data_IF_362243706175
#
_entry.id   IF_362243706175
#
_cell.length_a   1.000
_cell.length_b   1.000
_cell.length_c   1.000
_cell.angle_alpha   90.00
_cell.angle_beta   90.00
_cell.angle_gamma   90.00
#
_symmetry.space_group_name_H-M   'P 1'
#
loop_
_entity.id
_entity.type
_entity.pdbx_description
1 polymer ?
#
# COMPACT_ATOMS: atom_id res chain seq x y z
N UNK A 1 -0.02 5.30 8.29
CA UNK A 1 -0.27 6.67 7.93
C UNK A 1 1.30 6.20 6.86
N UNK A 2 1.27 7.42 5.87
CA UNK A 2 2.32 7.31 4.96
C UNK A 2 3.00 8.32 4.79
N UNK A 3 4.29 8.81 4.47
CA UNK A 3 5.54 10.04 4.60
C UNK A 3 4.70 10.69 5.81
N UNK A 4 4.18 10.19 7.18
CA UNK A 4 3.46 11.61 7.53
C UNK A 4 2.01 11.92 7.40
N UNK A 5 1.21 11.23 6.20
CA UNK A 5 0.16 11.44 6.13
C UNK A 5 -0.89 10.53 6.77
N UNK A 6 -2.33 10.38 6.99
CA UNK A 6 -2.96 9.11 7.49
C UNK A 6 -3.35 9.10 6.23
N UNK A 7 -3.61 8.08 5.64
CA UNK A 7 -4.16 7.19 4.70
C UNK A 7 -5.49 6.60 4.77
N UNK A 8 -6.78 7.03 4.01
CA UNK A 8 -7.53 6.06 4.30
C UNK A 8 -7.74 4.61 4.45
N UNK A 9 -7.26 3.94 2.76
CA UNK A 9 -7.40 2.95 2.71
C UNK A 9 -6.27 2.54 1.98
N UNK A 10 -5.90 0.91 2.07
CA UNK A 10 -4.52 0.81 1.30
C UNK A 10 -5.07 -0.90 1.43
N UNK A 11 -4.65 -1.58 0.02
CA UNK A 11 -4.90 -2.80 -0.16
C UNK A 11 -3.45 -3.86 0.15
N UNK A 12 -4.10 -4.81 1.06
CA UNK A 12 -2.74 -5.73 0.96
C UNK A 12 -3.10 -6.78 0.20
N UNK A 13 -2.19 -7.08 -1.30
CA UNK A 13 -2.32 -7.66 -1.97
C UNK A 13 -0.98 -8.97 -2.24
N UNK A 14 -1.65 -10.65 -2.37
CA UNK A 14 -0.35 -11.47 -2.28
C UNK A 14 -0.41 -11.64 -3.80
N UNK A 15 -1.16 -11.15 -5.02
CA UNK A 15 -1.37 -11.18 -6.51
C UNK A 15 -0.20 -10.08 -6.71
N UNK A 16 0.16 -8.74 -6.27
CA UNK A 16 0.79 -8.14 -6.24
C UNK A 16 2.03 -8.42 -5.98
N UNK A 17 2.83 -7.82 -7.58
CA UNK A 17 4.76 -8.29 -7.18
C UNK A 17 5.17 -6.89 -6.50
N UNK A 18 4.87 -5.98 -6.83
CA UNK A 18 4.89 -4.63 -6.14
C UNK A 18 4.01 -3.92 -5.50
N UNK A 19 5.08 -3.00 -4.87
CA UNK A 19 4.20 -2.03 -4.18
C UNK A 19 3.61 -0.85 -5.23
N UNK A 20 2.27 -0.11 -4.81
CA UNK A 20 2.00 0.60 -6.24
C UNK A 20 1.15 1.90 -4.90
N UNK A 21 2.10 3.30 -5.82
CA UNK A 21 1.13 4.30 -5.02
C UNK A 21 0.78 5.16 -6.37
N UNK A 22 -0.47 5.41 -5.81
CA UNK A 22 -0.62 6.56 -7.31
C UNK A 22 -0.33 7.68 -7.27
N UNK A 23 0.26 8.00 -8.37
CA UNK A 23 0.93 9.23 -8.61
C UNK A 23 0.07 10.59 -8.10
N UNK A 24 -1.04 10.49 -8.06
CA UNK A 24 -1.26 11.81 -7.57
C UNK A 24 -1.43 11.97 -6.03
N UNK A 25 -1.38 10.72 -5.33
CA UNK A 25 -1.37 10.40 -4.05
C UNK A 25 0.55 10.76 -3.29
N UNK A 26 1.56 10.14 -4.20
CA UNK A 26 2.55 10.55 -4.49
C UNK A 26 2.94 12.11 -4.62
N UNK A 27 2.28 13.08 -5.66
CA UNK A 27 2.27 14.28 -5.51
C UNK A 27 1.39 14.77 -4.22
N UNK A 28 0.90 14.27 -3.42
CA UNK A 28 0.16 14.87 -2.48
C UNK A 28 1.22 15.04 -1.17
N UNK A 29 1.94 13.51 -0.82
CA UNK A 29 2.88 13.21 -0.28
C UNK A 29 3.88 13.95 -0.74
N UNK A 30 4.50 14.68 -1.48
CA UNK A 30 5.79 15.16 -1.25
C UNK A 30 6.84 14.65 -1.48
N UNK A 31 6.85 13.49 -1.57
CA UNK A 31 8.04 12.37 -1.68
C UNK A 31 9.15 12.57 -2.06
N UNK A 32 9.55 13.78 -2.77
CA UNK A 32 11.22 14.20 -3.40
C UNK A 32 10.71 13.81 -4.67
N UNK A 33 11.64 13.69 -5.54
CA UNK A 33 11.82 12.86 -6.78
C UNK A 33 11.98 11.31 -6.96
N UNK A 34 11.22 11.38 -8.41
CA UNK A 34 10.99 9.49 -8.74
C UNK A 34 12.09 9.04 -9.26
N UNK A 35 13.14 7.95 -8.97
CA UNK A 35 13.91 7.56 -10.03
C UNK A 35 13.52 6.94 -10.64
N UNK A 36 13.90 7.07 -11.80
CA UNK A 36 13.69 6.15 -13.57
C UNK A 36 13.88 4.65 -13.32
N UNK A 37 12.88 4.11 -13.78
CA UNK A 37 12.71 2.53 -13.98
C UNK A 37 12.36 1.89 -15.33
N UNK A 38 13.16 1.16 -15.25
CA UNK A 38 13.01 0.12 -16.62
C UNK A 38 11.65 -0.96 -16.46
N UNK A 39 11.11 -0.94 -15.10
CA UNK A 39 9.72 -2.01 -14.92
C UNK A 39 8.50 -1.82 -16.17
N UNK A 40 7.88 -2.65 -16.62
CA UNK A 40 6.77 -2.35 -17.22
C UNK A 40 5.67 -3.48 -16.17
N UNK A 41 4.59 -3.11 -16.09
CA UNK A 41 3.87 -3.86 -15.40
C UNK A 41 2.33 -4.19 -16.09
N UNK A 42 2.07 -5.61 -15.74
CA UNK A 42 1.55 -6.62 -15.98
C UNK A 42 0.44 -6.39 -15.33
N UNK A 43 -0.76 -5.82 -16.00
CA UNK A 43 -2.24 -6.31 -15.04
C UNK A 43 -2.78 -7.31 -14.84
N UNK A 44 -3.76 -7.43 -13.99
CA UNK A 44 -4.50 -8.66 -14.09
C UNK A 44 -5.28 -9.16 -15.44
N UNK A 45 -5.82 -7.58 -15.93
CA UNK A 45 -7.05 -8.21 -16.77
C UNK A 45 -6.05 -8.16 -18.48
N UNK A 46 -4.37 -8.19 -17.97
CA UNK A 46 -3.52 -8.59 -18.89
C UNK A 46 -3.23 -7.37 -19.93
N UNK A 47 -3.68 -6.42 -19.53
CA UNK A 47 -3.15 -4.55 -19.71
C UNK A 47 -1.32 -4.83 -19.62
N UNK A 48 -0.82 -3.71 -20.36
CA UNK A 48 0.42 -3.29 -19.89
C UNK A 48 0.53 -1.82 -19.68
N UNK A 49 1.09 -1.43 -18.67
CA UNK A 49 1.11 -0.15 -17.95
C UNK A 49 2.74 0.31 -18.12
N UNK A 50 3.18 1.98 -18.19
CA UNK A 50 4.64 2.24 -18.00
C UNK A 50 4.33 2.78 -16.71
N UNK A 51 4.80 2.66 -15.90
CA UNK A 51 5.27 3.62 -14.36
C UNK A 51 5.85 4.96 -14.64
N UNK A 52 5.59 5.91 -13.41
CA UNK A 52 6.54 6.78 -13.82
C UNK A 52 8.05 6.95 -13.54
N UNK A 53 7.98 6.42 -12.61
CA UNK A 53 9.13 5.73 -11.19
C UNK A 53 9.02 4.97 -10.48
N UNK A 54 10.13 4.96 -9.60
CA UNK A 54 9.80 4.34 -8.30
C UNK A 54 10.35 5.42 -7.33
N UNK A 55 9.70 5.27 -6.22
CA UNK A 55 10.26 5.73 -4.95
C UNK A 55 10.17 4.84 -3.73
N UNK A 56 11.89 4.80 -3.30
CA UNK A 56 12.44 4.34 -2.26
C UNK A 56 12.25 4.98 -1.05
N UNK A 57 12.41 3.76 -0.08
CA UNK A 57 12.39 3.97 1.60
C UNK A 57 11.59 5.12 2.37
N UNK A 58 10.36 4.92 1.48
CA UNK A 58 9.30 5.83 1.98
C UNK A 58 8.53 4.89 3.48
N UNK A 59 8.72 5.40 4.29
CA UNK A 59 8.21 4.80 5.51
C UNK A 59 6.26 5.21 6.19
N UNK A 60 6.10 4.12 6.01
CA UNK A 60 4.59 3.52 6.41
C UNK A 60 4.60 3.12 7.61
N UNK A 61 3.86 3.77 8.10
CA UNK A 61 3.57 3.44 9.89
C UNK A 61 2.06 2.35 9.97
N UNK A 62 2.14 1.46 10.80
CA UNK A 62 1.12 0.75 11.28
C UNK A 62 0.95 0.60 12.54
N UNK A 63 -0.19 1.10 12.96
CA UNK A 63 0.02 1.25 14.19
C UNK A 63 1.49 1.79 14.96
N UNK A 64 1.99 1.36 15.69
CA UNK A 64 3.55 1.60 16.36
C UNK A 64 4.24 1.59 15.65
N UNK A 65 4.33 0.42 14.89
CA UNK A 65 5.54 0.04 13.54
C UNK A 65 5.75 0.91 12.34
N UNK A 66 6.85 1.05 12.16
CA UNK A 66 7.51 1.53 10.81
C UNK A 66 7.97 0.73 10.09
N UNK A 67 7.60 1.02 9.04
CA UNK A 67 8.35 -0.28 7.97
C UNK A 67 8.79 0.61 6.48
N UNK A 68 9.77 0.27 6.11
CA UNK A 68 10.45 1.16 4.66
C UNK A 68 9.93 0.67 3.83
N UNK A 69 9.36 1.02 2.98
CA UNK A 69 8.47 0.24 1.50
C UNK A 69 9.01 1.28 0.32
N UNK A 70 9.60 0.55 -0.76
CA UNK A 70 9.58 1.09 -1.96
C UNK A 70 8.11 0.94 -2.48
N UNK A 71 8.04 1.90 -3.65
CA UNK A 71 7.12 2.01 -4.24
C UNK A 71 7.22 2.22 -5.90
N UNK A 72 6.37 1.15 -6.65
CA UNK A 72 6.36 1.35 -8.35
C UNK A 72 5.28 2.83 -8.10
N UNK A 73 5.85 4.10 -9.10
CA UNK A 73 4.09 4.86 -9.00
C UNK A 73 3.75 4.87 -10.49
N UNK A 74 2.36 4.86 -10.45
CA UNK A 74 1.47 5.01 -11.51
C UNK A 74 0.85 5.77 -11.35
N UNK A 75 0.19 6.45 -13.03
CA UNK A 75 -0.82 7.12 -13.07
C UNK A 75 -2.19 6.11 -13.12
N UNK A 76 -2.99 6.54 -12.77
CA UNK A 76 -4.52 6.45 -12.27
C UNK A 76 -5.25 7.06 -12.90
N UNK A 77 -6.50 7.08 -13.21
CA UNK A 77 -7.31 7.62 -14.03
C UNK A 77 -8.28 7.98 -13.06
N UNK A 78 -8.51 7.72 -11.63
CA UNK A 78 -9.11 8.03 -10.90
C UNK A 78 -9.47 9.79 -11.02
N UNK A 79 -9.36 10.54 -11.07
CA UNK A 79 -9.84 12.06 -11.35
C UNK A 79 -11.37 11.75 -12.16
N UNK A 80 -11.87 10.56 -12.70
CA UNK A 80 -13.28 10.38 -12.92
C UNK A 80 -13.93 9.87 -11.47
N UNK A 81 -15.02 10.27 -10.97
CA UNK A 81 -15.41 10.16 -9.84
C UNK A 81 -15.29 9.85 -8.58
N UNK A 82 -15.13 11.29 -8.13
CA UNK A 82 -16.14 11.48 -6.72
C UNK A 82 -15.89 10.68 -5.00
N UNK A 83 -14.68 10.27 -5.51
CA UNK A 83 -14.55 9.16 -4.55
C UNK A 83 -12.91 9.11 -3.91
N UNK A 84 -12.68 9.21 -3.19
CA UNK A 84 -11.27 9.13 -2.32
C UNK A 84 -10.65 7.85 -2.06
N UNK A 85 -10.99 6.81 -3.53
CA UNK A 85 -10.88 5.22 -3.96
C UNK A 85 -9.77 5.28 -4.08
N UNK A 86 -8.12 5.89 -3.97
CA UNK A 86 -7.14 5.45 -4.05
C UNK A 86 -6.22 4.59 -3.32
N UNK A 87 -6.88 3.62 -4.72
CA UNK A 87 -6.17 2.35 -3.48
C UNK A 87 -4.71 2.25 -3.74
N UNK A 88 -4.23 2.59 -2.82
CA UNK A 88 -2.21 2.37 -2.34
C UNK A 88 -2.65 0.78 -2.42
N UNK A 89 -1.80 0.16 -2.98
CA UNK A 89 -1.64 -1.52 -3.16
C UNK A 89 -0.13 -1.83 -2.30
N UNK A 90 0.04 -2.47 -0.89
CA UNK A 90 0.89 -3.31 -0.33
C UNK A 90 0.97 -4.44 -1.00
N UNK A 91 1.63 -5.02 -1.79
CA UNK A 91 2.00 -6.54 -2.46
C UNK A 91 2.72 -7.22 -1.56
N UNK A 92 3.31 -8.14 -2.20
CA UNK A 92 4.04 -9.19 -1.65
C UNK A 92 5.68 -8.59 -1.12
N UNK A 93 6.36 -7.60 -1.46
CA UNK A 93 7.58 -6.98 -1.11
C UNK A 93 7.11 -6.36 0.54
N UNK A 94 6.16 -5.73 0.51
CA UNK A 94 5.65 -5.00 1.56
C UNK A 94 5.14 -6.19 2.76
N UNK A 95 4.32 -6.88 2.29
CA UNK A 95 3.86 -8.45 2.59
C UNK A 95 4.99 -9.34 3.61
N UNK A 96 5.86 -9.23 3.03
CA UNK A 96 7.58 -9.82 3.31
C UNK A 96 8.28 -8.81 4.07
N UNK A 97 8.12 -7.72 4.05
CA UNK A 97 9.22 -6.84 5.19
C UNK A 97 8.59 -6.96 6.66
N UNK A 98 7.12 -7.24 6.37
CA UNK A 98 6.64 -6.94 7.42
C UNK A 98 6.44 -8.47 8.01
N UNK A 99 6.81 -9.81 7.65
CA UNK A 99 6.60 -10.70 7.85
C UNK A 99 5.33 -11.42 8.23
N UNK A 100 4.47 -10.59 7.36
CA UNK A 100 2.32 -10.91 7.20
C UNK A 100 2.46 -12.24 7.50
N UNK A 101 1.32 -12.31 8.62
CA UNK A 101 1.08 -13.65 8.54
C UNK A 101 -0.80 -13.56 8.53
N UNK A 102 -1.34 -14.38 7.46
CA UNK A 102 -2.69 -13.66 7.57
C UNK A 102 -3.59 -14.77 7.72
N UNK A 103 -4.56 -15.19 8.42
CA UNK A 103 -5.46 -15.91 8.56
C UNK A 103 -6.86 -15.77 8.38
N UNK A 104 -7.27 -15.73 6.53
CA UNK A 104 -8.38 -15.77 6.10
C UNK A 104 -9.61 -16.25 6.68
N UNK A 105 -9.78 -17.37 7.35
CA UNK A 105 -10.34 -17.63 8.14
C UNK A 105 -11.20 -17.15 9.10
N UNK A 106 -10.50 -15.85 9.85
CA UNK A 106 -10.77 -15.74 11.02
C UNK A 106 -10.64 -13.88 10.94
N UNK A 107 -9.96 -13.42 9.75
CA UNK A 107 -9.48 -12.19 9.92
C UNK A 107 -8.22 -11.72 10.60
N UNK A 108 -7.77 -12.56 11.34
CA UNK A 108 -6.71 -12.15 12.01
C UNK A 108 -5.27 -11.94 10.93
N UNK A 109 -4.54 -10.75 11.07
CA UNK A 109 -3.63 -10.44 10.61
C UNK A 109 -2.26 -9.96 12.10
N UNK A 110 -1.06 -10.93 11.75
CA UNK A 110 0.31 -10.52 12.31
C UNK A 110 1.29 -10.09 11.62
N UNK A 111 1.77 -9.06 11.99
CA UNK A 111 2.81 -8.05 11.41
C UNK A 111 3.81 -8.49 12.81
N UNK A 112 5.18 -8.36 12.09
CA UNK A 112 6.11 -8.66 13.20
C UNK A 112 7.54 -6.93 12.70
N UNK A 113 7.69 -7.03 13.76
CA UNK A 113 8.82 -5.76 13.43
C UNK A 113 10.05 -5.90 14.67
N UNK A 114 11.36 -6.38 13.99
CA UNK A 114 12.18 -6.91 15.26
C UNK A 114 11.89 -8.17 15.57
N UNK A 115 11.68 -8.32 17.07
CA UNK A 115 11.25 -9.30 18.21
C UNK A 115 10.11 -9.21 18.39
N UNK A 116 9.22 -8.39 17.97
CA UNK A 116 8.03 -7.50 18.36
C UNK A 116 6.66 -7.96 17.40
N UNK A 117 5.65 -8.80 17.83
CA UNK A 117 4.91 -9.11 16.89
C UNK A 117 3.48 -7.56 16.94
N UNK A 118 2.64 -7.60 16.53
CA UNK A 118 1.30 -7.30 16.24
C UNK A 118 0.06 -7.92 15.49
N UNK A 119 -1.06 -7.79 16.21
CA UNK A 119 -1.86 -8.50 15.54
C UNK A 119 -3.12 -7.69 14.98
N UNK A 120 -3.96 -7.75 14.44
CA UNK A 120 -5.00 -7.18 13.51
C UNK A 120 -5.83 -7.81 13.08
N UNK A 121 -7.21 -7.19 13.50
CA UNK A 121 -8.12 -8.34 13.03
C UNK A 121 -8.94 -7.02 12.17
N UNK A 122 -8.63 -7.64 10.70
CA UNK A 122 -8.94 -7.28 9.19
C UNK A 122 -10.48 -6.82 8.61
N UNK A 123 -11.13 -7.87 9.33
CA UNK A 123 -12.60 -7.55 9.30
C UNK A 123 -13.12 -6.70 10.24
N UNK A 124 -12.58 -6.30 11.40
CA UNK A 124 -13.24 -5.29 11.99
C UNK A 124 -12.47 -3.92 11.61
N UNK A 125 -11.25 -4.00 11.04
CA UNK A 125 -10.62 -2.76 10.33
C UNK A 125 -11.23 -2.28 9.11
N UNK A 126 -11.69 -3.50 8.45
CA UNK A 126 -13.06 -2.69 7.34
C UNK A 126 -14.14 -2.52 7.54
N UNK A 127 -14.69 -2.63 9.40
CA UNK A 127 -16.21 -2.50 9.24
C UNK A 127 -16.19 -0.99 10.02
N UNK A 128 -14.86 -0.52 10.37
CA UNK A 128 -14.92 0.97 11.33
C UNK A 128 -15.38 1.57 9.93
N UNK A 129 -14.47 1.96 8.85
CA UNK A 129 -14.98 2.18 8.16
C UNK A 129 -16.47 2.70 7.05
N UNK A 130 -17.66 1.80 7.24
CA UNK A 130 -18.80 2.04 7.55
C UNK A 130 -19.92 2.77 8.41
N UNK A 131 -19.10 2.79 9.59
CA UNK A 131 -19.94 3.34 10.67
C UNK A 131 -18.85 4.28 11.36
N UNK A 132 -18.73 5.66 11.03
CA UNK A 132 -17.62 6.64 11.54
C UNK A 132 -18.38 6.73 13.14
N UNK A 133 -18.05 6.84 13.77
CA UNK A 133 -18.19 7.83 15.25
C UNK A 133 -18.24 8.97 15.16
#
# INVERSE_FOLDING_TARGET
MIGGVSMERALLDFGASVNLLPYFVYKQLGLGELKPTSITLSLADRSVTIPRGMIEDVLVQIDKFYYTVDFVVLDTDLSAKGTNSALIILGRPFLATSNAIINCRNGIMQLSFGNMTMELDIFYLCKKQFHPE
#
